data_IF_396859408490
#
_entry.id   IF_396859408490
#
_cell.length_a   1.000
_cell.length_b   1.000
_cell.length_c   1.000
_cell.angle_alpha   90.00
_cell.angle_beta   90.00
_cell.angle_gamma   90.00
#
_symmetry.space_group_name_H-M   'P 1'
#
loop_
_entity.id
_entity.type
_entity.pdbx_description
1 polymer ?
#
# COMPACT_ATOMS: atom_id res chain seq x y z
N UNK A 1 7.78 19.13 9.45
CA UNK A 1 7.47 17.89 10.28
C UNK A 1 8.33 17.87 11.01
N UNK A 2 8.20 17.59 12.24
CA UNK A 2 8.74 16.90 13.44
C UNK A 2 9.16 15.67 13.28
N UNK A 3 10.05 14.73 13.38
CA UNK A 3 10.59 13.08 13.28
C UNK A 3 9.34 12.78 14.10
N UNK A 4 9.15 13.18 14.76
CA UNK A 4 7.84 12.51 15.80
C UNK A 4 6.49 12.47 15.21
N UNK A 5 6.50 13.26 14.29
CA UNK A 5 4.81 13.07 13.49
C UNK A 5 5.36 12.53 12.25
N UNK A 6 6.37 12.68 11.58
CA UNK A 6 6.58 11.51 10.44
C UNK A 6 6.88 9.67 11.13
N UNK A 7 7.27 9.48 12.50
CA UNK A 7 6.89 8.14 12.67
C UNK A 7 5.29 7.81 12.88
N UNK A 8 4.50 8.68 13.59
CA UNK A 8 3.45 8.45 13.55
C UNK A 8 2.96 8.40 12.10
N UNK A 9 3.05 9.33 11.04
CA UNK A 9 2.00 8.90 9.79
C UNK A 9 3.27 7.91 9.18
N UNK A 10 4.39 7.78 8.93
CA UNK A 10 4.76 5.73 8.76
C UNK A 10 3.74 4.87 9.70
N UNK A 11 3.40 4.63 11.15
CA UNK A 11 2.98 3.84 11.69
C UNK A 11 1.20 3.78 11.07
N UNK A 12 0.75 4.91 11.00
CA UNK A 12 -0.75 5.02 10.42
C UNK A 12 -1.08 4.94 9.52
N UNK A 13 0.12 4.64 8.20
CA UNK A 13 0.38 3.84 6.87
C UNK A 13 0.65 2.67 6.33
N UNK A 14 1.15 2.28 7.69
CA UNK A 14 1.45 0.97 7.66
C UNK A 14 0.56 0.09 8.16
N UNK A 15 -0.46 1.01 9.15
CA UNK A 15 -1.77 0.08 9.63
C UNK A 15 -3.01 -0.19 8.42
N UNK A 16 -2.82 1.03 7.74
CA UNK A 16 -3.60 1.62 6.50
C UNK A 16 -3.73 0.27 5.15
N UNK A 17 -1.96 0.20 5.11
CA UNK A 17 -1.81 -0.97 4.35
C UNK A 17 -2.16 -2.45 4.96
N UNK A 18 -1.66 -3.03 5.83
CA UNK A 18 -2.22 -3.89 6.43
C UNK A 18 -4.07 -4.50 6.40
N UNK A 19 -4.40 -3.40 6.50
CA UNK A 19 -6.07 -3.64 6.49
C UNK A 19 -6.47 -3.59 5.04
N UNK A 20 -6.11 -2.98 4.31
CA UNK A 20 -5.87 -3.01 2.59
C UNK A 20 -5.79 -4.36 2.22
N UNK A 21 -4.53 -5.01 2.66
CA UNK A 21 -4.04 -6.26 2.06
C UNK A 21 -5.16 -7.27 2.57
N UNK A 22 -5.48 -7.26 3.75
CA UNK A 22 -6.56 -8.24 4.22
C UNK A 22 -8.06 -7.99 3.86
N UNK A 23 -8.64 -6.85 3.07
CA UNK A 23 -9.29 -6.58 2.58
C UNK A 23 -9.66 -7.22 0.63
N UNK A 24 -8.25 -6.88 0.62
CA UNK A 24 -8.08 -7.07 -0.84
C UNK A 24 -8.23 -8.98 -1.11
N UNK A 25 -7.32 -9.21 -0.41
CA UNK A 25 -7.42 -10.98 -0.41
C UNK A 25 -9.07 -11.48 0.40
N UNK A 26 -9.59 -10.97 1.06
CA UNK A 26 -11.10 -11.37 0.92
C UNK A 26 -11.97 -10.87 -0.70
N UNK A 27 -11.25 -9.79 -0.84
CA UNK A 27 -12.04 -9.34 -2.45
C UNK A 27 -11.60 -10.37 -3.46
N UNK A 28 -10.80 -11.15 -3.57
CA UNK A 28 -10.36 -12.10 -4.27
C UNK A 28 -10.85 -13.51 -4.20
N UNK A 29 -10.86 -14.00 -2.61
CA UNK A 29 -11.34 -14.87 -2.56
C UNK A 29 -12.90 -15.08 -2.81
N UNK A 30 -13.94 -13.85 -2.53
CA UNK A 30 -14.51 -13.49 -3.18
C UNK A 30 -15.35 -13.82 -4.33
N UNK A 31 -14.14 -12.67 -5.39
CA UNK A 31 -14.33 -13.28 -6.75
C UNK A 31 -14.55 -14.35 -7.07
N UNK A 32 -13.37 -15.32 -6.76
CA UNK A 32 -12.82 -17.25 -7.20
C UNK A 32 -13.80 -17.91 -6.87
N UNK A 33 -14.71 -17.65 -5.43
CA UNK A 33 -15.74 -17.95 -5.35
C UNK A 33 -17.02 -18.01 -6.09
N UNK A 34 -17.04 -16.49 -6.60
CA UNK A 34 -18.29 -16.10 -7.45
C UNK A 34 -17.83 -16.62 -8.65
N UNK A 35 -17.03 -16.79 -9.34
CA UNK A 35 -16.60 -17.41 -10.50
C UNK A 35 -17.05 -19.10 -10.37
N UNK A 36 -16.18 -19.84 -9.52
CA UNK A 36 -16.85 -21.47 -9.22
C UNK A 36 -18.19 -21.40 -8.90
N UNK A 37 -18.80 -20.84 -8.44
CA UNK A 37 -20.33 -20.61 -8.03
C UNK A 37 -21.19 -20.79 -9.39
N UNK A 38 -20.68 -19.83 -10.72
CA UNK A 38 -20.37 -19.60 -11.69
C UNK A 38 -20.74 -20.49 -13.00
N UNK A 39 -19.44 -21.35 -12.39
CA UNK A 39 -18.83 -21.97 -13.43
C UNK A 39 -18.33 -21.66 -14.60
N UNK A 40 -17.76 -20.18 -14.20
CA UNK A 40 -16.96 -19.14 -15.18
C UNK A 40 -15.66 -20.26 -15.50
N UNK A 41 -15.75 -19.66 -17.08
CA UNK A 41 -13.58 -20.10 -17.30
C UNK A 41 -13.00 -18.73 -16.65
N UNK A 42 -13.31 -17.70 -16.51
CA UNK A 42 -12.60 -16.84 -16.25
C UNK A 42 -13.51 -16.03 -15.07
N UNK A 43 -12.16 -15.38 -13.87
CA UNK A 43 -12.23 -14.61 -12.62
C UNK A 43 -12.78 -12.88 -13.20
N UNK A 44 -13.15 -12.60 -12.83
CA UNK A 44 -13.67 -10.98 -12.57
C UNK A 44 -13.99 -10.43 -11.59
N UNK A 45 -12.63 -9.72 -11.28
CA UNK A 45 -12.41 -8.30 -10.19
C UNK A 45 -13.42 -7.89 -10.21
N UNK A 46 -13.94 -7.28 -8.87
CA UNK A 46 -15.00 -5.95 -9.00
C UNK A 46 -14.23 -4.78 -8.97
N UNK A 47 -14.75 -3.55 -9.31
CA UNK A 47 -14.14 -2.17 -9.37
C UNK A 47 -13.41 -1.86 -8.10
N UNK A 48 -14.14 -2.71 -6.98
CA UNK A 48 -13.54 -2.11 -5.48
C UNK A 48 -12.29 -2.91 -5.34
N UNK A 49 -11.90 -4.19 -6.17
CA UNK A 49 -10.77 -4.44 -5.66
C UNK A 49 -9.78 -3.97 -6.31
N UNK A 50 -9.65 -3.08 -7.59
CA UNK A 50 -9.05 -2.57 -8.44
C UNK A 50 -8.50 -0.89 -7.51
N UNK A 51 -9.70 -0.53 -6.94
CA UNK A 51 -9.56 0.68 -6.40
C UNK A 51 -8.64 0.04 -5.18
N UNK A 52 -9.22 -0.59 -4.10
CA UNK A 52 -8.15 -1.40 -3.31
C UNK A 52 -6.53 -1.26 -3.55
N UNK A 53 -6.59 -1.86 -4.67
CA UNK A 53 -5.05 -2.35 -5.14
C UNK A 53 -4.19 -0.81 -5.40
N UNK A 54 -5.33 -0.37 -6.17
CA UNK A 54 -4.53 1.41 -6.40
C UNK A 54 -4.03 1.82 -5.18
N UNK A 55 -5.23 2.11 -4.16
CA UNK A 55 -4.74 2.39 -2.25
C UNK A 55 -3.80 1.64 -2.12
N UNK A 56 -3.37 0.55 -2.02
CA UNK A 56 -2.07 -0.16 -1.46
C UNK A 56 -0.73 0.40 -2.36
N UNK A 57 -0.84 0.76 -3.29
CA UNK A 57 0.48 1.20 -4.57
C UNK A 57 1.02 2.46 -3.78
N UNK A 58 -0.86 3.59 -3.68
CA UNK A 58 -0.47 4.50 -3.37
C UNK A 58 -0.01 5.03 -2.08
N UNK A 59 0.00 4.14 -0.97
CA UNK A 59 0.60 3.91 0.65
C UNK A 59 1.87 3.59 0.14
N UNK A 60 2.36 2.45 -0.65
CA UNK A 60 3.72 1.96 -0.39
C UNK A 60 4.40 3.03 -1.00
N UNK A 61 3.71 4.18 -2.11
CA UNK A 61 4.79 5.17 -2.73
C UNK A 61 5.06 6.03 -1.81
N UNK A 62 3.82 6.11 -0.51
CA UNK A 62 4.03 7.42 0.92
C UNK A 62 4.56 7.44 1.52
N UNK A 63 5.09 5.28 1.87
CA UNK A 63 6.23 5.03 2.44
C UNK A 63 7.74 4.69 1.94
N UNK A 64 7.75 4.47 0.94
CA UNK A 64 9.18 5.01 0.79
C UNK A 64 9.40 6.34 0.31
N UNK A 65 8.52 7.06 0.19
CA UNK A 65 8.95 8.64 0.15
C UNK A 65 9.21 9.07 1.77
N UNK A 66 8.30 8.68 2.81
CA UNK A 66 8.95 9.04 4.24
C UNK A 66 10.50 8.34 4.52
N UNK A 67 10.55 7.18 4.36
CA UNK A 67 11.99 6.21 4.33
C UNK A 67 13.21 7.41 3.66
N UNK A 68 12.51 8.21 2.74
CA UNK A 68 14.10 8.91 2.02
C UNK A 68 14.51 10.25 2.23
N UNK A 69 13.33 10.68 3.15
CA UNK A 69 13.25 11.84 3.97
C UNK A 69 13.91 12.05 5.46
N UNK A 70 14.00 10.62 5.86
CA UNK A 70 14.68 10.21 7.37
C UNK A 70 16.37 10.03 6.83
N UNK A 71 16.74 9.82 5.57
CA UNK A 71 18.16 9.85 5.56
C UNK A 71 18.49 11.27 5.85
N UNK A 72 19.93 11.08 6.16
CA UNK A 72 20.29 12.49 6.61
C UNK A 72 20.85 12.93 4.78
N UNK A 73 20.75 13.58 3.94
CA UNK A 73 21.20 14.42 3.30
C UNK A 73 22.94 14.16 3.80
N UNK A 74 23.86 13.11 3.33
CA UNK A 74 24.97 13.47 3.80
C UNK A 74 25.87 14.58 2.38
N UNK A 75 25.54 16.12 3.47
CA UNK A 75 25.96 17.09 2.84
C UNK A 75 27.49 16.88 2.43
N UNK A 76 27.85 16.71 0.98
CA UNK A 76 29.34 16.50 0.35
C UNK A 76 29.86 17.99 0.45
N UNK A 77 30.16 18.60 1.49
CA UNK A 77 31.13 20.06 2.04
C UNK A 77 32.62 19.56 1.31
N UNK A 78 32.66 20.21 0.28
CA UNK A 78 33.49 20.23 -0.07
C UNK A 78 34.82 20.27 0.53
N UNK A 79 36.06 19.57 0.22
CA UNK A 79 37.73 20.04 0.43
C UNK A 79 38.21 18.83 0.03
N UNK A 80 39.88 19.17 -0.50
CA UNK A 80 40.16 20.58 -1.09
C UNK A 80 39.93 20.20 -2.69
#
# INVERSE_FOLDING_TARGET
>A
MSTSEITDLRRELEKARLTLIDAQSHLSAHAHMNAALHCATEVFFSPLHAKVTAAIAGIEHALNRTVRQDLPTLDNEEQP
#
